data_IF_526168213128
#
_entry.id   IF_526168213128
#
_cell.length_a   1.000
_cell.length_b   1.000
_cell.length_c   1.000
_cell.angle_alpha   90.00
_cell.angle_beta   90.00
_cell.angle_gamma   90.00
#
_symmetry.space_group_name_H-M   'P 1'
#
loop_
_entity.id
_entity.type
_entity.pdbx_description
1 polymer ?
#
# COMPACT_ATOMS: atom_id res chain seq x y z
N UNK A 1 9.62 -26.56 -0.47
CA UNK A 1 9.00 -25.99 -1.50
C UNK A 1 7.60 -25.58 -0.84
N UNK A 2 7.34 -24.52 -1.12
CA UNK A 2 5.65 -23.71 -0.48
C UNK A 2 4.91 -24.12 -1.69
N UNK A 3 3.46 -24.94 -1.29
CA UNK A 3 2.55 -25.06 -2.61
C UNK A 3 2.36 -24.00 -3.44
N UNK A 4 2.15 -24.45 -4.06
CA UNK A 4 1.80 -23.13 -5.58
C UNK A 4 0.39 -22.71 -4.99
N UNK A 5 -0.47 -23.47 -4.57
CA UNK A 5 -2.04 -23.25 -4.48
C UNK A 5 -1.71 -22.27 -3.42
N UNK A 6 -1.69 -22.87 -2.16
CA UNK A 6 -1.50 -22.02 -0.87
C UNK A 6 -0.69 -20.95 -1.18
N UNK A 7 0.34 -20.54 -1.69
CA UNK A 7 0.93 -19.02 -2.40
C UNK A 7 0.17 -18.15 -2.97
N UNK A 8 -0.64 -18.61 -4.04
CA UNK A 8 -1.50 -17.77 -4.83
C UNK A 8 -2.62 -17.32 -3.48
N UNK A 9 -3.32 -18.44 -2.78
CA UNK A 9 -4.34 -17.97 -2.16
C UNK A 9 -3.81 -17.25 -0.69
N UNK A 10 -2.99 -17.17 -0.34
CA UNK A 10 -1.79 -16.06 0.52
C UNK A 10 -1.89 -15.08 -0.22
N UNK A 11 -1.67 -14.76 -1.38
CA UNK A 11 -1.29 -13.39 -2.21
C UNK A 11 -2.76 -13.17 -2.94
N UNK A 12 -3.50 -13.83 -2.39
CA UNK A 12 -5.10 -12.89 -2.85
C UNK A 12 -5.77 -12.15 -1.24
N UNK A 13 -5.53 -13.13 -0.21
CA UNK A 13 -5.93 -12.66 0.91
C UNK A 13 -5.18 -11.37 1.49
N UNK A 14 -3.69 -11.44 1.43
CA UNK A 14 -2.39 -10.31 1.84
C UNK A 14 -2.80 -9.29 0.37
N UNK A 15 -3.32 -9.39 -0.57
CA UNK A 15 -3.56 -8.16 -1.47
C UNK A 15 -4.73 -7.72 -1.17
N UNK A 16 -6.10 -8.23 -0.99
CA UNK A 16 -7.31 -7.68 0.20
C UNK A 16 -6.97 -6.90 0.74
N UNK A 17 -6.67 -7.04 2.15
CA UNK A 17 -6.33 -6.41 3.25
C UNK A 17 -4.93 -5.33 2.80
N UNK A 18 -3.94 -5.68 2.41
CA UNK A 18 -3.43 -4.35 1.55
C UNK A 18 -4.01 -3.63 0.70
N UNK A 19 -4.96 -3.84 -0.23
CA UNK A 19 -5.49 -2.96 -1.43
C UNK A 19 -6.71 -2.20 -0.39
N UNK A 20 -7.27 -3.11 0.44
CA UNK A 20 -8.79 -2.31 0.95
C UNK A 20 -8.00 -1.24 1.76
N UNK A 21 -6.78 -1.77 2.91
CA UNK A 21 -6.48 -0.91 3.77
C UNK A 21 -6.17 0.75 2.68
N UNK A 22 -4.84 0.42 1.76
CA UNK A 22 -4.56 1.27 1.15
C UNK A 22 -5.54 2.24 0.31
N UNK A 23 -7.25 1.69 -0.26
CA UNK A 23 -8.06 2.75 -0.31
C UNK A 23 -8.87 3.15 0.49
N UNK A 24 -8.78 2.96 1.74
CA UNK A 24 -9.38 3.15 3.07
C UNK A 24 -8.84 4.46 3.64
N UNK A 25 -7.65 4.13 3.55
CA UNK A 25 -6.44 5.20 3.87
C UNK A 25 -6.72 6.74 3.23
N UNK A 26 -6.47 6.06 2.16
CA UNK A 26 -6.29 7.10 0.71
C UNK A 26 -7.67 8.08 0.74
N UNK A 27 -8.88 7.05 1.02
CA UNK A 27 -9.90 8.02 0.80
C UNK A 27 -10.41 8.86 2.09
N UNK A 28 -9.78 8.47 3.44
CA UNK A 28 -9.47 9.70 4.41
C UNK A 28 -8.84 10.98 3.97
N UNK A 29 -7.85 10.70 3.52
CA UNK A 29 -6.86 12.24 2.81
C UNK A 29 -7.92 12.86 2.50
N UNK A 30 -8.74 12.71 1.87
CA UNK A 30 -10.23 13.75 1.10
C UNK A 30 -11.36 13.72 1.99
N UNK A 31 -11.15 12.90 2.96
CA UNK A 31 -12.70 12.86 3.74
C UNK A 31 -12.40 13.84 5.38
N UNK A 32 -11.48 13.63 5.59
CA UNK A 32 -10.58 13.82 7.04
C UNK A 32 -9.25 14.43 7.07
N UNK A 33 -8.94 15.45 6.13
CA UNK A 33 -7.62 15.66 5.55
C UNK A 33 -7.09 16.47 6.75
N UNK A 34 -7.64 17.04 7.78
CA UNK A 34 -7.26 17.96 8.83
C UNK A 34 -6.40 16.67 9.83
N UNK A 35 -6.57 15.99 9.73
CA UNK A 35 -5.97 14.69 10.76
C UNK A 35 -4.41 14.21 10.36
N UNK A 36 -4.19 14.39 8.83
CA UNK A 36 -2.60 14.42 8.05
C UNK A 36 -2.08 15.16 8.13
N UNK A 37 -2.47 16.45 7.92
CA UNK A 37 -2.45 18.23 7.44
C UNK A 37 -1.29 18.30 8.47
N UNK A 38 -1.12 17.68 10.14
CA UNK A 38 0.06 18.84 10.98
C UNK A 38 1.24 17.67 10.52
N UNK A 39 0.99 16.67 10.36
CA UNK A 39 2.95 15.59 10.06
C UNK A 39 3.46 15.71 8.43
N UNK A 40 2.90 16.62 7.54
CA UNK A 40 3.12 16.97 6.75
C UNK A 40 4.41 18.09 6.57
N UNK A 41 5.33 17.64 6.41
CA UNK A 41 6.82 18.42 6.46
C UNK A 41 6.81 19.81 5.75
N UNK A 42 7.14 21.23 6.86
CA UNK A 42 6.63 22.35 6.74
C UNK A 42 7.13 22.77 5.33
N UNK A 43 8.45 22.42 5.37
CA UNK A 43 9.25 22.49 3.92
C UNK A 43 8.30 22.72 2.62
N UNK A 44 7.42 21.47 3.02
CA UNK A 44 6.06 21.39 1.64
C UNK A 44 5.12 22.58 1.28
N UNK A 45 4.81 23.80 2.00
CA UNK A 45 4.20 24.86 2.53
C UNK A 45 3.25 24.23 2.52
N UNK A 46 2.15 24.60 1.59
CA UNK A 46 0.47 23.76 2.15
C UNK A 46 0.24 22.71 2.07
N UNK A 47 0.24 22.01 3.61
CA UNK A 47 -0.29 20.46 3.79
C UNK A 47 -1.46 19.95 3.40
N UNK A 48 -2.76 20.71 3.07
CA UNK A 48 -3.59 20.19 2.54
C UNK A 48 -3.66 19.76 1.03
N UNK A 49 -3.13 20.87 0.00
CA UNK A 49 -2.44 20.02 -1.21
C UNK A 49 -1.57 19.08 -0.89
N UNK A 50 -0.66 18.27 -0.50
CA UNK A 50 0.08 17.43 -0.64
C UNK A 50 -0.69 16.45 -0.06
N UNK A 51 -1.67 16.56 1.11
CA UNK A 51 -2.80 15.01 1.74
C UNK A 51 -3.57 14.94 0.56
N UNK A 52 -4.17 15.73 -0.03
CA UNK A 52 -4.98 15.20 -1.59
C UNK A 52 -4.22 15.08 -2.67
N UNK A 53 -2.60 15.58 -2.91
CA UNK A 53 -1.90 14.97 -3.67
C UNK A 53 -1.49 13.31 -3.37
N UNK A 54 -1.12 12.95 -2.09
CA UNK A 54 -1.00 11.62 -1.59
C UNK A 54 -2.14 10.70 -1.47
N UNK A 55 -3.29 11.08 -1.24
CA UNK A 55 -4.28 10.12 -1.21
C UNK A 55 -4.65 9.68 -2.76
N UNK A 56 -4.32 10.69 -3.79
CA UNK A 56 -4.78 9.91 -5.13
C UNK A 56 -3.96 7.87 -5.11
N UNK A 57 -2.51 8.35 -5.32
CA UNK A 57 -1.86 7.43 -5.48
C UNK A 57 -2.17 6.06 -4.37
N UNK A 58 -2.54 6.41 -3.35
CA UNK A 58 -3.15 5.51 -2.10
C UNK A 58 -4.20 4.93 -2.87
N UNK A 59 -5.29 5.31 -2.93
CA UNK A 59 -6.47 4.83 -3.40
C UNK A 59 -5.72 3.83 -5.05
N UNK A 60 -5.10 4.34 -6.43
CA UNK A 60 -5.04 4.25 -6.84
C UNK A 60 -4.45 2.91 -6.73
N UNK A 61 -3.18 2.93 -7.02
CA UNK A 61 -2.39 1.82 -6.30
C UNK A 61 -3.22 0.81 -5.10
N UNK A 62 -3.98 1.05 -4.09
CA UNK A 62 -4.93 0.02 -3.42
C UNK A 62 -5.61 -0.71 -3.96
N UNK A 63 -6.21 -0.04 -5.66
CA UNK A 63 -7.46 -0.90 -6.44
C UNK A 63 -6.16 -1.71 -7.43
N UNK A 64 -5.17 -1.23 -7.73
CA UNK A 64 -4.28 -2.02 -8.73
C UNK A 64 -3.82 -2.98 -7.86
N UNK A 65 -3.34 -3.16 -6.55
CA UNK A 65 -2.47 -4.37 -5.93
C UNK A 65 -4.03 -5.34 -5.66
N UNK A 66 -5.23 -5.07 -5.99
CA UNK A 66 -6.10 -6.31 -5.75
C UNK A 66 -6.22 -7.20 -6.79
N UNK A 67 -6.10 -6.59 -8.19
CA UNK A 67 -6.20 -7.31 -9.13
C UNK A 67 -4.93 -7.84 -9.72
N UNK A 68 -4.59 -8.64 -9.88
CA UNK A 68 -3.63 -9.85 -10.01
C UNK A 68 -2.70 -9.51 -11.05
N UNK A 69 -3.34 -9.16 -12.71
CA UNK A 69 -2.80 -8.16 -13.49
C UNK A 69 -1.58 -6.97 -13.33
N UNK A 70 -2.11 -6.39 -12.24
CA UNK A 70 -1.56 -5.48 -12.30
C UNK A 70 -0.38 -4.72 -10.68
N UNK A 71 -0.34 -6.22 -10.32
CA UNK A 71 0.23 -6.29 -8.77
C UNK A 71 2.14 -6.39 -9.47
N UNK A 72 2.66 -6.83 -10.53
CA UNK A 72 3.98 -6.62 -11.33
C UNK A 72 4.26 -5.15 -11.20
N UNK A 73 3.74 -3.75 -11.14
CA UNK A 73 4.10 -2.53 -10.91
C UNK A 73 3.30 -2.14 -10.01
N UNK A 74 2.40 -2.32 -9.18
CA UNK A 74 1.49 -2.08 -8.52
C UNK A 74 2.43 -1.99 -7.25
N UNK A 75 2.86 -3.31 -6.83
CA UNK A 75 3.91 -3.60 -5.74
C UNK A 75 4.43 -2.72 -5.56
N UNK A 76 5.71 -2.74 -6.08
CA UNK A 76 7.27 -1.81 -6.67
C UNK A 76 6.71 -0.36 -6.15
N UNK A 77 5.41 0.32 -7.17
CA UNK A 77 5.03 1.67 -6.65
C UNK A 77 4.31 1.45 -5.48
N UNK A 78 3.56 0.88 -4.67
CA UNK A 78 3.69 0.96 -3.06
C UNK A 78 4.90 1.10 -2.19
N UNK A 79 5.55 0.20 -2.72
CA UNK A 79 7.02 0.39 -1.80
C UNK A 79 7.59 1.84 -1.90
N UNK A 80 7.77 2.59 -2.87
CA UNK A 80 7.88 3.63 -3.28
C UNK A 80 7.33 4.94 -2.42
N UNK A 81 5.70 4.88 -2.56
CA UNK A 81 4.54 5.23 -1.82
C UNK A 81 5.24 5.42 -0.83
N UNK A 82 4.97 4.02 0.34
CA UNK A 82 5.84 4.21 1.22
C UNK A 82 6.69 4.64 1.95
N UNK A 83 8.11 4.67 0.79
CA UNK A 83 8.88 5.02 1.51
C UNK A 83 8.98 6.86 1.48
N UNK A 84 8.10 7.66 0.70
CA UNK A 84 7.64 9.10 0.48
C UNK A 84 6.98 9.27 1.30
N UNK A 85 5.91 8.58 2.13
CA UNK A 85 4.71 8.59 3.22
C UNK A 85 4.96 8.35 4.57
N UNK A 86 6.23 7.70 4.54
CA UNK A 86 7.43 7.31 5.71
C UNK A 86 7.60 8.90 6.40
N UNK A 87 8.25 9.66 5.39
CA UNK A 87 8.20 11.12 5.60
C UNK A 87 7.81 12.10 6.83
N UNK A 88 6.37 11.85 6.36
CA UNK A 88 5.59 12.38 7.37
C UNK A 88 5.51 12.00 8.93
N UNK A 89 5.52 10.87 8.83
CA UNK A 89 5.73 9.79 9.73
C UNK A 89 7.06 9.94 10.45
N UNK A 90 7.86 10.23 9.94
CA UNK A 90 9.46 10.72 10.86
C UNK A 90 9.35 11.68 11.40
N UNK A 91 8.62 12.98 10.07
CA UNK A 91 8.32 14.09 10.76
C UNK A 91 7.98 14.23 11.91
N UNK A 92 6.90 13.36 11.99
CA UNK A 92 6.04 13.79 13.56
C UNK A 92 6.79 12.98 14.58
N UNK A 93 7.69 11.88 14.08
CA UNK A 93 8.37 11.46 15.57
C UNK A 93 9.50 12.15 15.57
N UNK A 94 10.48 13.48 14.86
CA UNK A 94 11.27 14.08 15.40
C UNK A 94 10.90 15.08 15.97
N UNK A 95 9.68 16.09 15.31
CA UNK A 95 9.41 17.26 15.71
C UNK A 95 8.41 16.87 16.87
N UNK A 96 8.14 15.90 17.17
CA UNK A 96 7.44 15.81 18.11
C UNK A 96 5.82 16.04 18.15
N UNK A 97 5.25 15.97 16.80
CA UNK A 97 3.87 16.46 16.59
C UNK A 97 2.56 16.26 16.98
N UNK A 98 2.07 16.92 17.94
CA UNK A 98 0.96 15.71 18.51
C UNK A 98 -0.45 15.51 17.09
N UNK A 99 -0.96 14.78 17.53
CA UNK A 99 -2.21 14.04 16.93
C UNK A 99 -3.44 14.09 17.40
N UNK A 100 -4.63 15.33 17.44
CA UNK A 100 -5.49 15.51 18.48
C UNK A 100 -4.96 15.34 19.72
N UNK A 101 -4.03 16.34 19.63
CA UNK A 101 -3.87 16.82 21.12
C UNK A 101 -2.98 15.88 21.93
N UNK A 102 -2.27 14.77 21.18
CA UNK A 102 -1.70 13.74 22.07
C UNK A 102 -0.11 13.45 21.32
N UNK A 103 0.64 13.55 22.01
CA UNK A 103 2.04 12.94 21.62
C UNK A 103 2.36 11.30 21.40
N UNK A 104 3.20 10.86 20.62
CA UNK A 104 3.13 9.10 20.91
C UNK A 104 4.50 9.03 21.60
N UNK A 105 4.62 7.96 22.01
CA UNK A 105 5.42 7.11 22.59
C UNK A 105 6.91 7.17 21.57
N UNK A 106 8.08 6.75 21.85
CA UNK A 106 8.68 6.67 20.68
C UNK A 106 8.94 5.01 20.24
N UNK A 107 8.55 4.19 21.24
CA UNK A 107 7.60 2.73 20.80
C UNK A 107 6.96 2.66 19.78
N UNK A 108 5.73 3.64 19.50
CA UNK A 108 4.69 3.68 18.75
C UNK A 108 5.77 3.84 16.91
N UNK A 109 6.21 4.92 17.50
CA UNK A 109 6.79 5.28 16.13
C UNK A 109 7.84 4.13 15.45
N UNK A 110 8.49 3.46 16.36
CA UNK A 110 8.99 2.59 16.17
C UNK A 110 8.47 1.28 15.41
N UNK A 111 7.10 1.05 16.32
CA UNK A 111 6.72 0.06 15.48
C UNK A 111 5.89 0.65 14.50
N UNK A 112 5.79 1.97 14.00
CA UNK A 112 5.19 2.12 12.87
C UNK A 112 6.22 1.50 11.39
N UNK A 113 7.33 2.17 11.66
CA UNK A 113 8.62 1.92 11.24
C UNK A 113 8.74 0.53 10.31
N UNK A 114 8.75 -0.57 11.54
CA UNK A 114 8.70 -1.69 11.45
C UNK A 114 7.50 -2.41 10.85
N UNK A 115 6.41 -1.85 10.93
CA UNK A 115 5.08 -2.25 10.03
C UNK A 115 5.72 -1.86 8.51
N UNK A 116 6.40 -0.42 8.20
CA UNK A 116 6.11 0.62 6.95
C UNK A 116 7.02 -1.04 6.20
N UNK A 117 7.95 -1.25 6.53
CA UNK A 117 9.34 -2.42 6.35
C UNK A 117 8.21 -3.79 5.63
N UNK A 118 7.85 -4.04 6.65
CA UNK A 118 6.82 -5.44 6.18
C UNK A 118 5.89 -5.09 5.32
N UNK A 119 5.71 -4.18 5.41
CA UNK A 119 4.00 -3.49 4.32
C UNK A 119 5.60 -3.53 2.93
N UNK A 120 6.35 -2.78 2.93
CA UNK A 120 7.35 -2.79 1.66
C UNK A 120 7.53 -4.47 1.50
N UNK A 121 7.80 -4.82 2.27
CA UNK A 121 7.75 -6.62 1.76
C UNK A 121 6.91 -7.41 1.47
N UNK A 122 6.28 -7.43 1.59
CA UNK A 122 4.53 -7.81 1.44
C UNK A 122 4.13 -7.58 -0.41
N UNK A 123 4.52 -6.12 -0.60
CA UNK A 123 4.37 -5.28 -1.81
C UNK A 123 5.34 -5.85 -2.92
N UNK A 124 6.57 -6.04 -2.53
CA UNK A 124 7.34 -6.98 -3.15
C UNK A 124 6.89 -8.49 -3.45
N UNK A 125 6.49 -9.04 -2.40
CA UNK A 125 6.50 -10.39 -2.67
C UNK A 125 4.78 -10.74 -3.32
N UNK A 126 3.95 -9.67 -3.15
CA UNK A 126 2.79 -9.41 -4.01
C UNK A 126 2.90 -9.07 -5.38
N UNK A 127 4.17 -8.56 -5.93
CA UNK A 127 4.62 -8.27 -7.21
C UNK A 127 5.16 -9.59 -8.44
N UNK A 128 4.98 -11.01 -7.46
CA UNK A 128 5.85 -12.02 -7.71
C UNK A 128 4.97 -12.99 -9.08
N UNK A 129 5.58 -12.62 -10.45
CA UNK A 129 5.16 -13.49 -11.58
C UNK A 129 4.36 -14.20 -11.84
N UNK A 130 4.50 -15.72 -10.90
CA UNK A 130 4.13 -16.45 -10.42
C UNK A 130 2.15 -16.32 -11.14
N UNK A 131 1.78 -15.69 -10.37
CA UNK A 131 0.56 -15.56 -10.97
C UNK A 131 -0.10 -15.23 -12.36
N UNK A 132 0.59 -14.59 -12.70
CA UNK A 132 0.67 -13.90 -14.32
C UNK A 132 0.85 -15.26 -15.05
N UNK A 133 1.97 -15.75 -14.73
CA UNK A 133 1.80 -16.87 -15.69
C UNK A 133 0.88 -17.82 -15.55
N UNK A 134 0.30 -18.15 -13.98
CA UNK A 134 -0.80 -18.98 -14.10
C UNK A 134 -1.84 -18.75 -14.66
N UNK A 135 -2.48 -17.31 -14.75
CA UNK A 135 -3.61 -16.66 -15.27
C UNK A 135 -3.75 -17.16 -16.58
N UNK A 136 -2.70 -16.41 -17.34
CA UNK A 136 -2.17 -16.79 -18.69
C UNK A 136 -2.33 -18.18 -19.25
N UNK A 137 -1.91 -19.11 -18.00
CA UNK A 137 -1.96 -20.40 -19.14
C UNK A 137 -2.98 -21.02 -18.80
N UNK A 138 -3.79 -20.60 -17.74
CA UNK A 138 -5.73 -21.02 -17.51
C UNK A 138 -6.16 -20.88 -18.34
N UNK A 139 -6.07 -19.24 -19.14
CA UNK A 139 -6.77 -18.84 -19.96
C UNK A 139 -6.60 -19.45 -21.57
N UNK A 140 -5.30 -20.08 -21.69
CA UNK A 140 -5.03 -20.06 -22.77
C UNK A 140 -5.75 -21.74 -22.32
N UNK A 141 -5.83 -23.06 -21.65
CA UNK A 141 -6.64 -24.07 -21.77
C UNK A 141 -7.79 -23.97 -21.77
N UNK A 142 -8.80 -22.97 -21.17
CA UNK A 142 -10.05 -22.79 -21.39
C UNK A 142 -10.32 -22.73 -23.13
N UNK A 143 -9.74 -21.65 -23.61
CA UNK A 143 -9.91 -21.40 -24.86
C UNK A 143 -9.77 -22.47 -26.23
N UNK A 144 -8.69 -23.50 -25.19
CA UNK A 144 -8.87 -25.00 -26.28
C UNK A 144 -9.39 -25.58 -26.09
N UNK A 145 -10.53 -25.89 -24.88
CA UNK A 145 -11.77 -27.06 -24.74
C UNK A 145 -12.85 -26.20 -25.40
N UNK A 146 -12.82 -25.09 -25.65
CA UNK A 146 -14.02 -24.45 -26.28
C UNK A 146 -13.58 -24.33 -28.34
N UNK A 147 -12.74 -24.38 -28.52
CA UNK A 147 -12.59 -24.62 -29.89
C UNK A 147 -12.81 -26.35 -30.42
N UNK A 148 -13.10 -27.18 -29.92
CA UNK A 148 -13.88 -28.18 -30.00
C UNK A 148 -15.09 -28.55 -30.03
#
# INVERSE_FOLDING_TARGET
MVNLNLKIILQHVFSAFMGLFFVLVGIKHFTDPVWFEPIVPAILGNSRIWVYISGVPEVFLGVAILIPKYRTWAGPSIAVLLIILYWANLNMWINNIPLNGQTYAATWHVLRGLAQIILISIAFWLSDWSIFIFVKKKAKHESYDQGH
#
